data_IF_870297108223
#
_entry.id   IF_870297108223
#
_cell.length_a   1.000
_cell.length_b   1.000
_cell.length_c   1.000
_cell.angle_alpha   90.00
_cell.angle_beta   90.00
_cell.angle_gamma   90.00
#
_symmetry.space_group_name_H-M   'P 1'
#
loop_
_entity.id
_entity.type
_entity.pdbx_description
1 polymer ?
#
# COMPACT_ATOMS: atom_id res chain seq x y z
N UNK A 1 23.09 32.87 -23.82
CA UNK A 1 23.26 32.26 -23.03
C UNK A 1 23.09 30.63 -22.90
N UNK A 2 24.23 29.69 -22.94
CA UNK A 2 24.13 28.64 -23.33
C UNK A 2 23.84 27.87 -22.33
N UNK A 3 22.66 27.15 -21.88
CA UNK A 3 21.98 26.50 -21.17
C UNK A 3 22.56 25.07 -21.18
N UNK A 4 23.51 25.22 -19.48
CA UNK A 4 23.65 23.95 -19.07
C UNK A 4 23.05 22.73 -18.90
N UNK A 5 23.39 21.56 -19.77
CA UNK A 5 22.66 20.65 -19.27
C UNK A 5 23.27 20.37 -18.37
N UNK A 6 22.54 20.39 -17.15
CA UNK A 6 23.14 19.96 -15.23
C UNK A 6 22.65 18.80 -15.36
N UNK A 7 23.05 17.97 -15.56
CA UNK A 7 23.33 16.28 -15.30
C UNK A 7 22.85 15.92 -13.85
N UNK A 8 23.34 16.71 -13.43
CA UNK A 8 23.34 17.11 -11.36
C UNK A 8 22.07 17.15 -10.70
N UNK A 9 20.92 17.58 -11.40
CA UNK A 9 19.88 18.87 -10.65
C UNK A 9 18.73 17.66 -11.20
N UNK A 10 18.62 16.16 -10.77
CA UNK A 10 17.15 15.44 -11.08
C UNK A 10 16.53 15.41 -9.74
N UNK A 11 15.47 15.35 -9.95
CA UNK A 11 14.35 15.49 -8.77
C UNK A 11 14.11 14.38 -8.63
N UNK A 12 13.40 14.00 -7.42
CA UNK A 12 12.87 12.76 -7.04
C UNK A 12 12.44 12.30 -8.06
N UNK A 13 12.14 10.82 -8.42
CA UNK A 13 11.27 9.81 -9.32
C UNK A 13 10.02 9.93 -8.45
N UNK A 14 9.17 10.20 -9.70
CA UNK A 14 7.36 9.61 -8.33
C UNK A 14 7.04 8.58 -9.39
N UNK A 15 6.09 7.97 -8.92
CA UNK A 15 5.16 7.20 -9.43
C UNK A 15 3.92 6.74 -8.92
N UNK A 16 2.40 6.81 -9.44
CA UNK A 16 1.55 6.29 -8.84
C UNK A 16 1.73 4.86 -9.24
N UNK A 17 1.90 3.37 -8.51
CA UNK A 17 1.65 2.43 -8.86
C UNK A 17 0.33 1.53 -8.71
N UNK A 18 -0.59 1.89 -7.93
CA UNK A 18 -1.41 1.28 -7.86
C UNK A 18 -2.83 2.60 -7.71
N UNK A 19 -3.80 2.15 -8.27
CA UNK A 19 -4.44 1.68 -9.31
C UNK A 19 -3.59 1.18 -10.74
N UNK A 20 -3.68 0.33 -11.37
CA UNK A 20 -2.90 0.45 -12.62
C UNK A 20 -3.24 0.98 -13.68
N UNK A 21 -2.41 1.71 -14.38
CA UNK A 21 -2.77 3.26 -15.03
C UNK A 21 -3.83 3.08 -16.14
N UNK A 22 -4.09 1.39 -16.94
CA UNK A 22 -4.99 1.39 -17.81
C UNK A 22 -6.41 0.93 -17.16
N UNK A 23 -6.26 0.48 -15.77
CA UNK A 23 -7.95 -0.09 -15.32
C UNK A 23 -8.62 1.26 -15.09
N UNK A 24 -9.85 0.39 -14.90
CA UNK A 24 -11.26 0.94 -14.35
C UNK A 24 -11.82 1.06 -12.93
N UNK A 25 -11.89 2.09 -12.22
CA UNK A 25 -12.23 2.37 -10.81
C UNK A 25 -13.69 2.50 -10.89
N UNK A 26 -14.25 1.66 -10.09
CA UNK A 26 -15.51 2.17 -9.71
C UNK A 26 -16.18 3.29 -9.34
N UNK A 27 -17.67 3.75 -9.32
CA UNK A 27 -17.89 5.52 -9.50
C UNK A 27 -18.27 5.48 -7.94
N UNK A 28 -18.51 4.73 -6.82
CA UNK A 28 -18.59 4.83 -5.51
C UNK A 28 -20.34 4.63 -5.73
N UNK A 29 -20.93 4.75 -4.52
CA UNK A 29 -22.69 4.53 -4.14
C UNK A 29 -22.66 6.64 -3.41
N UNK A 30 -21.82 6.96 -3.10
CA UNK A 30 -21.83 8.20 -2.03
C UNK A 30 -22.71 9.39 -2.74
N UNK A 31 -23.66 9.87 -2.10
CA UNK A 31 -24.16 11.12 -2.86
C UNK A 31 -24.25 12.52 -2.13
N UNK A 32 -23.86 13.27 -2.23
CA UNK A 32 -23.54 14.75 -1.51
C UNK A 32 -25.28 14.53 -0.64
N UNK A 33 -24.75 15.05 0.58
CA UNK A 33 -25.65 15.16 1.71
C UNK A 33 -26.18 13.67 2.33
N UNK A 34 -25.96 12.76 1.48
CA UNK A 34 -26.40 11.31 2.03
C UNK A 34 -25.53 10.65 2.65
N UNK A 35 -23.94 10.51 1.82
CA UNK A 35 -22.88 9.49 2.15
C UNK A 35 -23.37 8.31 1.81
N UNK A 36 -22.25 7.51 1.70
CA UNK A 36 -21.85 6.01 1.60
C UNK A 36 -20.47 5.71 2.30
N UNK A 37 -20.68 4.35 2.86
CA UNK A 37 -19.48 3.56 2.60
C UNK A 37 -19.00 2.80 1.85
N UNK A 38 -19.63 2.83 0.76
CA UNK A 38 -19.48 2.06 -0.62
C UNK A 38 -18.56 3.43 -1.61
N UNK A 39 -17.40 3.26 -1.03
CA UNK A 39 -17.04 4.69 -2.16
C UNK A 39 -16.48 4.10 -3.33
N UNK A 40 -15.78 4.54 -4.14
CA UNK A 40 -14.74 3.80 -5.26
C UNK A 40 -13.90 2.56 -4.39
N UNK A 41 -13.08 2.73 -3.86
CA UNK A 41 -12.55 1.41 -3.16
C UNK A 41 -11.62 1.27 -3.07
N UNK A 42 -10.91 1.43 -4.10
CA UNK A 42 -9.27 1.46 -4.69
C UNK A 42 -8.09 1.80 -3.71
N UNK A 43 -7.06 1.06 -3.65
CA UNK A 43 -5.49 1.92 -3.64
C UNK A 43 -4.91 2.74 -3.87
N UNK A 44 -4.38 3.72 -3.49
CA UNK A 44 -3.84 4.36 -3.73
C UNK A 44 -2.10 4.21 -3.16
N UNK A 45 -1.39 3.60 -4.30
CA UNK A 45 0.31 3.45 -3.62
C UNK A 45 1.24 4.15 -4.44
N UNK A 46 2.17 5.06 -3.85
CA UNK A 46 3.19 6.16 -4.33
C UNK A 46 4.23 5.46 -4.21
N UNK A 47 5.50 5.20 -5.18
CA UNK A 47 6.30 4.83 -5.01
C UNK A 47 7.06 6.50 -5.39
N UNK A 48 8.32 6.73 -4.34
CA UNK A 48 8.85 7.45 -4.34
C UNK A 48 10.50 7.76 -4.08
N UNK A 49 11.12 7.57 -5.48
CA UNK A 49 12.58 7.32 -5.26
C UNK A 49 13.69 8.25 -5.18
N UNK A 50 14.63 9.12 -4.16
CA UNK A 50 15.44 9.96 -3.80
C UNK A 50 16.49 10.11 -5.30
N UNK A 51 16.60 11.13 -5.37
CA UNK A 51 18.03 11.12 -6.39
C UNK A 51 19.20 12.48 -6.08
N UNK A 52 20.28 11.50 -5.97
CA UNK A 52 21.67 12.82 -6.09
C UNK A 52 22.33 12.83 -4.12
N UNK A 53 21.74 12.10 -3.53
CA UNK A 53 21.57 11.77 -2.61
C UNK A 53 20.88 13.27 -1.30
N UNK A 54 19.89 13.80 -1.88
CA UNK A 54 19.00 14.43 -1.59
C UNK A 54 17.97 13.87 -1.05
N UNK A 55 17.64 14.08 0.36
CA UNK A 55 16.75 13.18 0.97
C UNK A 55 15.20 13.91 0.65
N UNK A 56 14.06 13.08 0.84
CA UNK A 56 12.88 13.46 1.14
C UNK A 56 12.00 13.30 2.48
N UNK A 57 11.83 14.45 3.41
CA UNK A 57 11.63 14.32 5.06
C UNK A 57 10.25 13.18 4.59
N UNK A 58 10.34 12.39 5.60
CA UNK A 58 8.84 11.80 6.20
C UNK A 58 9.07 10.95 7.49
N UNK A 59 8.31 11.32 8.43
CA UNK A 59 7.67 9.74 9.55
C UNK A 59 7.12 8.66 9.26
N UNK A 60 7.94 8.06 9.32
CA UNK A 60 7.21 6.24 8.55
C UNK A 60 6.74 5.96 9.40
N UNK A 61 5.23 5.38 9.36
CA UNK A 61 4.61 4.25 10.44
C UNK A 61 3.40 4.07 9.59
N UNK A 62 2.98 2.90 10.66
CA UNK A 62 1.85 1.49 10.09
C UNK A 62 0.44 3.20 9.93
N UNK A 63 0.51 4.12 10.88
CA UNK A 63 -0.69 5.68 10.69
C UNK A 63 0.12 6.71 10.46
N UNK A 64 -0.07 7.37 9.45
CA UNK A 64 0.34 8.68 8.90
C UNK A 64 -0.52 9.97 9.19
N UNK A 65 -1.90 9.32 9.01
CA UNK A 65 -3.47 9.58 8.50
C UNK A 65 -3.41 11.10 9.01
N UNK A 66 -3.99 12.43 8.86
CA UNK A 66 -4.77 13.13 9.61
C UNK A 66 -5.89 14.25 8.54
N UNK A 67 -6.90 13.72 9.25
CA UNK A 67 -8.37 13.94 8.41
C UNK A 67 -8.27 15.55 8.56
N UNK A 68 -7.87 16.30 10.05
CA UNK A 68 -8.06 17.23 9.75
C UNK A 68 -7.42 18.13 9.63
N UNK A 69 -6.26 18.23 8.53
CA UNK A 69 -5.16 18.39 7.88
C UNK A 69 -5.81 18.47 6.02
N UNK A 70 -7.52 18.00 6.47
CA UNK A 70 -7.26 18.35 4.71
C UNK A 70 -7.30 19.50 3.87
N UNK A 71 -6.67 19.56 2.79
CA UNK A 71 -5.47 20.57 1.86
C UNK A 71 -4.83 21.32 2.35
N UNK A 72 -4.25 20.93 3.29
CA UNK A 72 -3.20 21.37 4.41
C UNK A 72 -1.75 20.44 3.79
N UNK A 73 -0.88 20.49 4.63
CA UNK A 73 0.30 20.12 4.01
C UNK A 73 0.36 18.63 5.23
N UNK A 74 0.87 17.68 4.86
CA UNK A 74 0.41 16.56 6.51
C UNK A 74 2.17 16.81 6.74
N UNK A 75 2.41 16.91 8.14
CA UNK A 75 3.50 17.12 8.86
C UNK A 75 4.29 15.75 9.31
N UNK A 76 3.56 14.59 8.41
CA UNK A 76 4.28 13.65 8.23
C UNK A 76 4.91 13.06 7.11
N UNK A 77 4.64 13.85 6.05
CA UNK A 77 5.39 13.55 5.02
C UNK A 77 4.58 15.14 4.00
N UNK A 78 6.15 15.71 4.77
CA UNK A 78 5.87 18.11 4.20
C UNK A 78 5.69 17.83 2.89
N UNK A 79 6.41 17.14 2.39
CA UNK A 79 6.72 17.06 0.74
C UNK A 79 5.55 16.68 -0.77
N UNK A 80 4.92 15.26 0.29
CA UNK A 80 3.94 15.44 -0.23
C UNK A 80 2.54 15.56 -0.64
N UNK A 81 2.65 15.81 -2.00
CA UNK A 81 1.10 16.57 -2.43
C UNK A 81 0.19 15.40 -3.21
N UNK A 82 -1.09 15.52 -3.13
CA UNK A 82 -2.04 14.75 -3.78
C UNK A 82 -2.91 15.65 -3.86
N UNK A 83 -3.48 15.19 -5.57
CA UNK A 83 -4.58 15.89 -6.07
C UNK A 83 -5.45 15.40 -6.59
N UNK A 84 -6.94 15.27 -7.43
CA UNK A 84 -7.79 14.84 -7.91
C UNK A 84 -8.21 16.35 -8.78
N UNK A 85 -8.53 15.68 -9.90
CA UNK A 85 -9.40 17.08 -10.90
C UNK A 85 -10.77 17.20 -10.91
N UNK A 86 -10.95 16.00 -10.31
CA UNK A 86 -12.73 16.08 -10.05
C UNK A 86 -13.05 16.09 -8.06
N UNK A 87 -14.20 16.59 -7.90
CA UNK A 87 -14.65 16.84 -6.55
C UNK A 87 -15.12 15.07 -6.19
N UNK A 88 -14.45 15.10 -5.22
CA UNK A 88 -14.83 13.97 -4.18
C UNK A 88 -16.12 14.00 -3.03
N UNK A 89 -16.62 12.75 -2.91
CA UNK A 89 -17.99 12.48 -2.11
C UNK A 89 -17.42 11.54 -1.12
N UNK A 90 -17.34 12.44 0.18
CA UNK A 90 -16.84 11.81 1.12
C UNK A 90 -17.62 11.45 1.97
N UNK A 91 -17.91 9.78 2.48
CA UNK A 91 -18.30 8.78 3.69
C UNK A 91 -19.85 9.46 3.86
N UNK A 92 -19.74 10.37 5.10
CA UNK A 92 -20.43 11.38 5.33
C UNK A 92 -21.46 12.43 4.59
N UNK A 93 -21.09 12.72 3.37
CA UNK A 93 -22.41 13.17 1.94
C UNK A 93 -21.40 14.60 1.86
N UNK A 94 -20.01 15.29 2.91
CA UNK A 94 -19.81 16.00 2.13
C UNK A 94 -18.91 15.82 1.33
N UNK A 95 -18.39 17.17 0.43
CA UNK A 95 -17.55 17.18 -0.61
C UNK A 95 -16.25 17.65 -0.09
N UNK A 96 -15.49 16.79 -0.85
CA UNK A 96 -13.77 17.35 -1.32
C UNK A 96 -13.75 17.60 -2.23
N UNK A 97 -13.16 19.54 -2.51
CA UNK A 97 -13.45 20.03 -3.72
C UNK A 97 -12.32 19.54 -4.43
N UNK A 98 -12.25 19.78 -5.87
CA UNK A 98 -11.20 19.17 -6.79
C UNK A 98 -9.88 20.10 -6.07
N UNK A 99 -8.70 19.57 -6.45
CA UNK A 99 -7.40 19.95 -6.38
C UNK A 99 -7.01 20.51 -5.22
N UNK A 100 -7.51 20.11 -3.87
CA UNK A 100 -7.68 19.71 -2.82
C UNK A 100 -6.41 19.20 -2.25
N UNK A 101 -5.61 19.78 -1.60
CA UNK A 101 -4.07 18.54 -0.99
C UNK A 101 -4.52 17.43 -0.23
N UNK A 102 -5.00 16.51 -0.68
CA UNK A 102 -5.25 15.24 -0.32
C UNK A 102 -3.48 14.08 0.31
N UNK A 103 -2.49 14.65 0.19
CA UNK A 103 -1.86 13.88 1.39
C UNK A 103 -1.95 13.79 2.32
N UNK A 104 -2.73 13.89 3.04
CA UNK A 104 -3.45 14.13 5.01
C UNK A 104 -4.17 12.59 4.82
N UNK A 105 -4.25 12.35 3.93
CA UNK A 105 -5.48 11.06 3.28
C UNK A 105 -4.29 10.11 4.05
N UNK A 106 -3.13 10.05 3.66
CA UNK A 106 -2.79 8.79 3.35
C UNK A 106 -2.26 8.15 4.40
N UNK A 107 -2.13 6.69 4.55
CA UNK A 107 -2.80 5.92 6.18
C UNK A 107 -1.54 5.62 6.43
N UNK A 108 -0.30 4.87 5.34
CA UNK A 108 0.74 4.34 6.17
C UNK A 108 1.80 5.02 4.70
N UNK A 109 3.48 5.14 5.30
CA UNK A 109 4.52 5.33 5.17
C UNK A 109 5.74 4.38 5.49
N UNK A 110 6.62 3.74 4.77
CA UNK A 110 7.92 2.95 5.02
C UNK A 110 8.79 3.05 3.63
N UNK A 111 9.96 2.55 3.97
CA UNK A 111 10.73 2.72 3.05
C UNK A 111 11.84 1.61 2.86
N UNK A 112 12.46 1.45 1.91
CA UNK A 112 13.49 0.57 1.40
C UNK A 112 14.67 1.45 0.92
N UNK A 113 15.55 0.43 1.27
CA UNK A 113 17.33 1.18 1.40
C UNK A 113 17.75 0.43 -0.45
N UNK A 114 17.40 1.52 -1.47
CA UNK A 114 17.74 1.21 -2.52
C UNK A 114 19.47 1.24 -3.21
N UNK A 115 19.27 0.52 -3.82
CA UNK A 115 20.69 0.27 -4.09
C UNK A 115 21.70 1.84 -5.03
N UNK A 116 22.66 2.39 -4.67
CA UNK A 116 23.51 3.21 -4.77
C UNK A 116 22.65 4.17 -4.08
N UNK A 117 22.63 5.79 -4.21
CA UNK A 117 22.73 7.23 -3.54
C UNK A 117 21.58 7.00 -2.85
N UNK A 118 20.52 6.02 -3.16
CA UNK A 118 19.03 6.80 -3.78
C UNK A 118 18.19 6.09 -2.20
N UNK A 119 16.84 6.46 -1.63
CA UNK A 119 15.85 5.78 -0.73
C UNK A 119 14.69 6.12 -1.52
N UNK A 120 14.12 4.51 -1.41
CA UNK A 120 12.87 4.64 -1.97
C UNK A 120 11.42 4.57 -0.65
N UNK A 121 11.20 5.17 -0.81
CA UNK A 121 9.73 5.94 -0.27
C UNK A 121 8.43 5.39 -0.59
N UNK A 122 7.54 4.82 -0.05
CA UNK A 122 6.36 4.12 -0.15
C UNK A 122 5.29 5.28 0.36
N UNK A 123 4.12 5.03 -0.14
CA UNK A 123 2.94 5.37 0.97
C UNK A 123 1.48 5.19 0.10
N UNK A 124 0.70 4.72 1.35
CA UNK A 124 -0.35 4.26 0.66
C UNK A 124 -1.53 4.36 1.13
N UNK A 125 -3.12 4.94 0.58
CA UNK A 125 -4.27 5.15 0.81
C UNK A 125 -5.12 4.41 0.10
N UNK A 126 -5.99 3.55 1.05
CA UNK A 126 -8.15 3.46 0.94
C UNK A 126 -8.30 4.65 0.38
N UNK A 127 -8.83 4.42 -0.40
CA UNK A 127 -9.90 5.93 -1.33
C UNK A 127 -11.67 5.25 -0.53
N UNK A 128 -12.32 6.06 0.35
CA UNK A 128 -13.27 5.82 0.60
C UNK A 128 -14.51 6.70 -0.34
N UNK A 129 -14.04 7.94 -0.90
CA UNK A 129 -14.76 8.33 -1.11
C UNK A 129 -15.21 7.82 -2.71
N UNK A 130 -16.74 8.42 -3.18
CA UNK A 130 -17.06 8.39 -3.89
C UNK A 130 -17.22 9.55 -5.48
N UNK A 131 -17.08 9.37 -6.43
CA UNK A 131 -17.36 10.50 -7.11
C UNK A 131 -18.36 11.03 -7.82
N UNK A 132 -18.91 12.02 -8.02
CA UNK A 132 -19.62 12.71 -8.94
C UNK A 132 -20.51 12.00 -9.36
N UNK A 133 -21.57 12.03 -9.69
CA UNK A 133 -22.76 11.14 -10.70
C UNK A 133 -22.29 11.95 -12.21
N UNK A 134 -22.01 11.07 -13.08
CA UNK A 134 -21.91 11.12 -14.95
C UNK A 134 -20.10 11.49 -14.80
N UNK A 135 -19.15 11.60 -13.74
CA UNK A 135 -17.79 11.19 -13.34
C UNK A 135 -17.65 10.09 -14.61
N UNK A 136 -17.01 10.43 -15.90
CA UNK A 136 -16.32 8.98 -16.86
C UNK A 136 -15.02 8.67 -16.98
N UNK A 137 -14.16 10.15 -16.28
CA UNK A 137 -12.81 9.86 -16.44
C UNK A 137 -12.38 10.80 -14.59
N UNK A 138 -11.40 10.89 -14.33
CA UNK A 138 -10.27 11.70 -13.95
C UNK A 138 -9.20 11.52 -13.38
N UNK A 139 -8.25 12.41 -13.07
CA UNK A 139 -6.81 12.69 -13.23
C UNK A 139 -6.55 12.51 -11.43
N UNK A 140 -5.25 11.65 -10.95
CA UNK A 140 -4.68 11.97 -9.90
C UNK A 140 -3.19 12.68 -10.64
N UNK A 141 -2.94 13.61 -9.78
CA UNK A 141 -1.53 14.74 -9.83
C UNK A 141 -1.11 14.03 -8.71
N UNK A 142 -0.13 13.38 -8.29
CA UNK A 142 0.95 13.59 -7.13
C UNK A 142 2.44 14.30 -7.37
N UNK A 143 2.74 14.73 -6.61
CA UNK A 143 4.00 15.30 -6.72
C UNK A 143 4.86 15.30 -5.39
N UNK A 144 6.28 15.12 -5.36
CA UNK A 144 6.93 15.36 -4.26
C UNK A 144 7.87 16.17 -4.15
N UNK A 145 8.23 17.47 -3.51
CA UNK A 145 8.99 18.38 -3.43
C UNK A 145 10.40 17.64 -2.09
N UNK A 146 11.42 17.46 -2.84
CA UNK A 146 12.92 16.85 -1.91
C UNK A 146 13.16 18.47 -0.87
N UNK A 147 14.38 17.73 -0.31
CA UNK A 147 14.55 18.53 0.82
C UNK A 147 15.79 20.11 0.02
N UNK A 148 16.03 19.70 -1.16
CA UNK A 148 16.75 21.06 -1.88
C UNK A 148 15.63 21.71 -2.90
N UNK A 149 14.11 21.27 -2.77
CA UNK A 149 13.15 22.23 -3.04
C UNK A 149 12.64 21.27 -4.54
N UNK A 150 13.23 20.38 -5.13
CA UNK A 150 12.98 19.84 -6.03
C UNK A 150 12.06 18.99 -6.38
N UNK A 151 10.93 19.28 -7.67
CA UNK A 151 9.78 18.67 -7.81
C UNK A 151 9.64 17.09 -8.52
N UNK A 152 9.80 16.12 -8.16
CA UNK A 152 9.34 15.12 -8.70
C UNK A 152 7.42 15.10 -9.37
N UNK A 153 7.30 14.51 -9.91
CA UNK A 153 5.51 14.72 -10.57
C UNK A 153 5.31 13.12 -11.18
N UNK A 154 4.39 12.61 -11.00
CA UNK A 154 3.06 12.14 -11.83
C UNK A 154 1.92 12.10 -11.88
N UNK A 155 1.22 12.20 -13.09
CA UNK A 155 -0.01 12.14 -13.63
C UNK A 155 -0.88 11.32 -14.43
N UNK A 156 -1.39 10.64 -13.79
CA UNK A 156 -2.35 9.45 -14.25
C UNK A 156 -3.84 9.73 -14.28
N UNK A 157 -4.64 9.40 -15.59
CA UNK A 157 -6.16 9.81 -15.40
C UNK A 157 -6.66 8.26 -16.04
N UNK A 158 -7.31 8.24 -15.15
CA UNK A 158 -8.56 6.95 -14.60
C UNK A 158 -9.33 6.71 -15.48
N UNK A 159 -9.99 5.76 -16.26
CA UNK A 159 -11.72 5.59 -16.70
C UNK A 159 -12.41 5.53 -15.37
N UNK A 160 -13.76 5.69 -15.55
CA UNK A 160 -14.36 5.18 -14.21
C UNK A 160 -15.92 4.24 -15.06
N UNK A 161 -16.27 2.98 -14.30
CA UNK A 161 -16.71 2.19 -14.33
C UNK A 161 -18.58 2.62 -15.03
N UNK A 162 -18.78 2.11 -16.13
CA UNK A 162 -20.26 2.65 -16.25
C UNK A 162 -20.99 1.55 -16.66
N UNK A 163 -20.92 0.40 -16.41
CA UNK A 163 -21.42 -1.28 -16.63
C UNK A 163 -22.63 -1.42 -15.46
N UNK A 164 -22.67 -0.70 -14.63
CA UNK A 164 -23.39 -1.31 -13.59
C UNK A 164 -22.87 -1.23 -12.30
N UNK A 165 -21.99 -1.72 -12.11
CA UNK A 165 -21.00 -1.64 -10.73
C UNK A 165 -21.09 -0.29 -9.90
N UNK A 166 -21.47 -0.42 -8.89
CA UNK A 166 -21.81 0.87 -8.68
C UNK A 166 -20.32 1.33 -7.50
N UNK A 167 -19.71 0.20 -6.81
CA UNK A 167 -18.43 0.48 -5.90
C UNK A 167 -17.31 -0.41 -5.93
N UNK A 168 -16.46 -0.21 -5.25
CA UNK A 168 -15.26 -0.72 -5.62
C UNK A 168 -15.58 -2.50 -4.67
N UNK A 169 -16.51 -2.18 -3.34
CA UNK A 169 -16.71 -3.30 -3.31
C UNK A 169 -17.67 -4.46 -3.49
N UNK A 170 -18.07 -4.02 -4.77
CA UNK A 170 -19.25 -4.98 -5.36
C UNK A 170 -18.72 -5.11 -7.02
N UNK A 171 -17.05 -5.11 -6.55
CA UNK A 171 -16.37 -5.85 -7.85
C UNK A 171 -15.50 -7.32 -7.46
N UNK A 172 -15.88 -7.58 -5.60
CA UNK A 172 -15.18 -8.22 -5.23
C UNK A 172 -16.43 -9.63 -4.75
N UNK A 173 -16.28 -10.88 -4.54
CA UNK A 173 -17.51 -10.98 -3.79
C UNK A 173 -17.24 -10.94 -2.37
N UNK A 174 -18.33 -10.97 -1.33
CA UNK A 174 -17.85 -11.32 -0.34
C UNK A 174 -17.05 -11.85 0.76
N UNK A 175 -15.84 -11.91 1.63
CA UNK A 175 -15.18 -12.49 1.96
C UNK A 175 -15.29 -13.54 2.89
N UNK A 176 -15.12 -15.05 2.09
CA UNK A 176 -15.53 -16.37 2.80
C UNK A 176 -14.29 -16.94 2.92
N UNK A 177 -14.30 -18.23 3.67
CA UNK A 177 -12.98 -19.20 3.62
C UNK A 177 -12.90 -19.69 2.58
N UNK A 178 -11.27 -19.93 1.99
CA UNK A 178 -10.95 -19.92 0.73
C UNK A 178 -10.59 -21.51 1.39
N UNK A 179 -10.78 -22.90 0.27
CA UNK A 179 -10.47 -24.36 0.44
C UNK A 179 -8.87 -24.08 -0.03
N UNK A 180 -8.33 -24.85 -0.35
CA UNK A 180 -7.09 -25.57 -1.21
C UNK A 180 -5.68 -25.92 -0.57
N UNK A 181 -4.81 -26.64 -1.36
CA UNK A 181 -3.99 -26.97 -0.64
C UNK A 181 -2.42 -25.82 -0.45
N UNK A 182 -2.81 -25.22 -1.01
CA UNK A 182 -1.69 -23.82 -1.07
C UNK A 182 -0.63 -23.90 -1.81
N UNK A 183 -0.52 -24.75 -3.10
CA UNK A 183 0.20 -24.89 -4.01
C UNK A 183 -0.22 -23.83 -5.42
N UNK A 184 0.74 -23.65 -6.08
CA UNK A 184 0.35 -22.88 -7.22
C UNK A 184 -0.47 -23.82 -8.73
N UNK A 185 -1.84 -23.00 -9.05
CA UNK A 185 -2.37 -23.36 -9.53
C UNK A 185 -2.74 -22.44 -11.51
N UNK A 186 -2.13 -23.86 -12.47
CA UNK A 186 -2.11 -22.88 -13.58
C UNK A 186 -3.06 -21.86 -13.98
N UNK A 187 -4.50 -21.71 -13.35
CA UNK A 187 -5.83 -21.15 -13.51
C UNK A 187 -6.12 -19.99 -12.27
N UNK A 188 -5.00 -20.34 -11.16
CA UNK A 188 -5.55 -19.01 -10.15
C UNK A 188 -5.02 -18.08 -10.34
N UNK A 189 -5.61 -16.83 -9.24
CA UNK A 189 -4.84 -15.73 -9.55
C UNK A 189 -3.47 -15.18 -9.54
N UNK A 190 -3.08 -14.27 -10.36
CA UNK A 190 -2.17 -13.75 -11.06
C UNK A 190 -1.67 -12.90 -9.36
N UNK A 191 -0.44 -13.38 -9.15
CA UNK A 191 0.10 -12.75 -7.58
C UNK A 191 0.77 -12.09 -7.86
N UNK A 192 1.26 -10.68 -7.80
CA UNK A 192 2.54 -9.90 -7.77
C UNK A 192 2.75 -9.06 -6.34
N UNK A 193 4.14 -8.67 -6.32
CA UNK A 193 4.64 -7.83 -5.49
C UNK A 193 5.58 -7.10 -5.91
N UNK A 194 5.56 -5.35 -5.86
CA UNK A 194 6.13 -4.62 -5.99
C UNK A 194 6.57 -3.71 -4.79
N UNK A 195 6.70 -4.03 -4.26
CA UNK A 195 7.15 -3.46 -2.76
C UNK A 195 7.14 -4.13 -1.96
N UNK A 196 8.32 -4.84 -1.21
CA UNK A 196 9.67 -3.80 -1.47
C UNK A 196 10.59 -3.83 -3.02
N UNK A 197 10.96 -3.01 -3.19
CA UNK A 197 11.86 -2.72 -5.14
C UNK A 197 12.45 -4.05 -5.32
N UNK A 198 12.71 -4.81 -5.99
CA UNK A 198 13.55 -5.52 -6.09
C UNK A 198 14.70 -5.11 -7.61
N UNK A 199 16.11 -5.00 -7.17
CA UNK A 199 16.88 -4.88 -6.11
C UNK A 199 16.51 -3.58 -5.33
N UNK A 200 16.60 -4.31 -3.57
CA UNK A 200 16.67 -3.37 -2.24
C UNK A 200 16.85 -4.01 -0.89
N UNK A 201 17.08 -3.01 -0.29
CA UNK A 201 17.41 -3.75 1.39
C UNK A 201 16.33 -2.98 2.10
N UNK A 202 16.34 -3.87 3.28
CA UNK A 202 15.46 -3.41 4.06
C UNK A 202 15.88 -3.19 5.67
N UNK A 203 15.41 -2.56 6.53
CA UNK A 203 16.03 -2.45 7.54
C UNK A 203 15.28 -3.59 8.66
N UNK A 204 16.26 -4.32 9.74
CA UNK A 204 15.66 -4.91 10.42
C UNK A 204 14.71 -4.68 11.29
N UNK A 205 14.50 -3.46 11.89
CA UNK A 205 13.90 -3.56 12.96
C UNK A 205 15.08 -3.24 14.13
N UNK A 206 14.80 -2.51 15.52
CA UNK A 206 15.29 -2.87 16.32
C UNK A 206 15.69 -3.58 16.95
N UNK A 207 16.92 -3.79 17.62
CA UNK A 207 17.01 -5.11 18.74
C UNK A 207 15.92 -5.25 19.80
N UNK A 208 15.27 -6.31 20.10
CA UNK A 208 14.05 -6.56 21.16
C UNK A 208 12.77 -6.17 20.77
N UNK A 209 11.79 -6.26 21.75
CA UNK A 209 10.57 -5.14 21.78
C UNK A 209 10.53 -4.01 20.58
N UNK A 210 10.21 -3.29 19.42
CA UNK A 210 10.48 -1.99 18.88
C UNK A 210 9.20 -1.61 19.44
N UNK A 211 9.85 -0.43 19.73
CA UNK A 211 8.80 0.92 20.26
C UNK A 211 8.21 2.06 19.55
N UNK A 212 7.15 2.04 19.23
CA UNK A 212 6.18 2.80 17.95
C UNK A 212 6.91 4.14 18.49
N UNK A 213 7.39 4.80 17.46
CA UNK A 213 7.31 4.72 15.95
C UNK A 213 7.79 3.21 15.47
N UNK A 214 9.30 2.86 15.70
CA UNK A 214 10.50 2.32 15.65
C UNK A 214 9.73 0.94 15.09
N UNK A 215 10.91 0.57 13.61
CA UNK A 215 10.49 -0.94 13.60
C UNK A 215 11.21 -1.33 12.10
N UNK A 216 10.96 -2.29 11.31
CA UNK A 216 11.76 -3.03 10.30
C UNK A 216 11.30 -0.98 9.30
N UNK A 217 10.24 -1.01 8.97
CA UNK A 217 8.95 0.24 8.24
C UNK A 217 9.29 0.04 7.06
N UNK A 218 9.83 -0.97 6.92
CA UNK A 218 9.52 -1.29 4.82
C UNK A 218 7.82 -1.52 4.84
N UNK A 219 7.86 -0.99 3.63
CA UNK A 219 6.68 -1.27 2.76
C UNK A 219 6.14 -2.68 1.92
N UNK A 220 4.97 -3.18 1.79
CA UNK A 220 4.78 -4.51 1.29
C UNK A 220 3.47 -4.18 0.71
N UNK A 221 3.44 -4.28 -0.90
CA UNK A 221 2.45 -4.14 -1.45
C UNK A 221 1.83 -5.33 -2.35
N UNK A 222 1.05 -6.48 -2.15
CA UNK A 222 0.41 -7.73 -2.80
C UNK A 222 -0.43 -7.16 -3.65
N UNK A 223 -0.76 -7.76 -5.00
CA UNK A 223 -1.44 -7.42 -6.13
C UNK A 223 -2.23 -8.83 -6.38
N UNK A 224 -3.25 -9.14 -6.69
CA UNK A 224 -3.78 -10.42 -7.01
C UNK A 224 -5.28 -10.05 -8.12
N UNK A 225 -4.58 -10.45 -9.51
CA UNK A 225 -5.80 -10.53 -10.34
C UNK A 225 -6.18 -11.64 -10.70
N UNK A 226 -7.84 -11.30 -10.65
CA UNK A 226 -8.57 -12.42 -10.80
C UNK A 226 -8.58 -13.00 -12.18
N UNK A 227 -7.45 -13.55 -12.77
CA UNK A 227 -7.97 -13.95 -14.57
C UNK A 227 -8.85 -14.41 -15.21
N UNK A 228 -9.40 -15.28 -14.05
CA UNK A 228 -10.53 -16.40 -14.33
C UNK A 228 -12.01 -15.84 -13.88
N UNK A 229 -12.10 -15.20 -13.24
CA UNK A 229 -13.41 -14.45 -12.64
C UNK A 229 -14.26 -15.62 -11.53
N UNK A 230 -13.16 -16.01 -10.58
CA UNK A 230 -14.07 -17.27 -9.56
C UNK A 230 -14.45 -16.21 -8.82
N UNK A 231 -13.51 -15.09 -8.38
CA UNK A 231 -13.65 -14.20 -7.76
C UNK A 231 -12.53 -14.50 -6.21
N UNK A 232 -11.99 -13.14 -5.43
CA UNK A 232 -11.36 -13.06 -4.79
C UNK A 232 -12.08 -12.41 -3.32
N UNK A 233 -12.65 -12.91 -2.18
CA UNK A 233 -13.04 -12.29 -1.47
C UNK A 233 -12.57 -11.98 -0.92
N UNK A 234 -12.82 -10.34 -0.69
CA UNK A 234 -12.24 -8.48 -0.33
C UNK A 234 -13.39 -8.30 1.02
N UNK A 235 -13.34 -7.68 2.23
CA UNK A 235 -14.04 -6.14 2.31
C UNK A 235 -12.82 -5.54 2.19
N UNK A 236 -13.36 -4.17 1.14
CA UNK A 236 -12.21 -2.90 1.03
C UNK A 236 -12.27 -1.98 2.46
N UNK A 237 -10.89 -1.36 2.64
CA UNK A 237 -11.49 -0.48 3.90
C UNK A 237 -10.02 -0.56 4.03
N UNK A 238 -9.77 0.41 5.09
CA UNK A 238 -8.59 1.00 5.97
C UNK A 238 -9.07 0.05 7.38
N UNK A 239 -8.30 -1.06 7.69
CA UNK A 239 -8.41 -2.16 8.99
C UNK A 239 -7.90 -0.78 10.09
N UNK A 240 -8.37 0.31 10.23
CA UNK A 240 -8.06 1.32 11.39
C UNK A 240 -8.33 0.68 13.43
N UNK A 241 -8.05 -0.38 13.21
CA UNK A 241 -8.57 -1.24 14.60
C UNK A 241 -7.01 -1.82 14.47
N UNK A 242 -6.21 -1.00 15.19
CA UNK A 242 -5.57 -1.85 16.13
C UNK A 242 -5.36 -2.87 16.65
N UNK A 243 -6.59 -3.39 17.30
CA UNK A 243 -7.05 -4.13 18.31
C UNK A 243 -7.70 -5.11 17.38
N UNK A 244 -7.79 -5.09 16.06
CA UNK A 244 -8.15 -5.91 15.48
C UNK A 244 -7.37 -6.65 14.28
N UNK A 245 -5.90 -6.07 14.43
CA UNK A 245 -4.64 -6.85 14.44
C UNK A 245 -5.00 -8.15 15.36
N UNK A 246 -5.08 -9.51 14.88
CA UNK A 246 -5.09 -10.26 15.98
C UNK A 246 -4.23 -10.45 16.20
N UNK A 247 -3.97 -10.29 18.10
CA UNK A 247 -2.95 -10.78 18.50
C UNK A 247 -2.69 -11.93 18.56
N UNK A 248 -1.37 -12.49 17.77
CA UNK A 248 -0.76 -14.14 17.68
C UNK A 248 -0.85 -14.27 20.02
N UNK A 249 -0.84 -13.53 20.12
CA UNK A 249 -0.86 -14.57 21.28
C UNK A 249 -2.11 -14.94 21.70
N UNK A 250 -3.19 -14.73 20.73
CA UNK A 250 -4.58 -15.79 21.41
C UNK A 250 -4.55 -16.40 20.18
N UNK A 251 -3.91 -16.28 18.67
CA UNK A 251 -4.20 -17.64 18.23
C UNK A 251 -2.59 -17.60 17.11
N UNK A 252 -1.45 -18.22 18.09
CA UNK A 252 0.22 -18.68 17.91
C UNK A 252 0.31 -18.91 16.19
N UNK A 253 -0.66 -19.69 15.57
CA UNK A 253 -0.83 -19.91 14.05
C UNK A 253 -1.51 -18.91 13.56
N UNK A 254 -0.96 -18.24 12.67
CA UNK A 254 -1.23 -16.89 12.06
C UNK A 254 -2.25 -17.44 11.01
N UNK A 255 -3.58 -16.85 11.29
CA UNK A 255 -5.35 -16.86 10.80
C UNK A 255 -5.01 -16.52 9.50
N UNK A 256 -6.12 -16.82 8.93
CA UNK A 256 -6.71 -16.00 7.34
C UNK A 256 -7.07 -14.41 7.89
N UNK A 257 -6.60 -13.75 6.95
CA UNK A 257 -7.44 -12.14 6.99
C UNK A 257 -8.66 -12.32 6.85
N UNK A 258 -9.31 -11.80 7.89
CA UNK A 258 -11.02 -12.04 7.76
C UNK A 258 -11.79 -11.09 6.71
N UNK A 259 -10.64 -10.10 6.82
CA UNK A 259 -11.43 -9.04 5.25
C UNK A 259 -10.53 -9.53 3.81
N UNK A 260 -9.96 -10.31 3.75
CA UNK A 260 -9.32 -10.91 2.48
C UNK A 260 -8.51 -12.58 2.98
N UNK A 261 -9.22 -13.76 3.18
CA UNK A 261 -8.78 -14.80 4.07
C UNK A 261 -7.92 -15.77 3.13
N UNK A 262 -8.31 -15.58 1.55
CA UNK A 262 -7.53 -16.12 0.63
C UNK A 262 -5.82 -15.06 1.00
N UNK A 263 -6.05 -14.05 1.25
CA UNK A 263 -4.23 -13.31 1.34
C UNK A 263 -3.40 -14.64 2.60
N UNK A 264 -2.64 -14.82 2.34
CA UNK A 264 -1.26 -15.27 3.00
C UNK A 264 -0.07 -14.61 2.58
N UNK A 265 0.76 -14.28 3.33
CA UNK A 265 2.58 -13.52 3.21
C UNK A 265 3.47 -14.22 4.50
N UNK A 266 4.58 -14.30 4.01
CA UNK A 266 5.41 -15.09 4.94
C UNK A 266 6.60 -14.64 5.11
N UNK A 267 7.30 -14.42 5.46
CA UNK A 267 8.72 -14.31 5.74
C UNK A 267 9.06 -15.47 5.93
N UNK A 268 10.92 -15.77 5.74
CA UNK A 268 11.62 -16.80 6.27
C UNK A 268 12.09 -16.55 7.29
N UNK A 269 12.08 -15.70 8.13
CA UNK A 269 12.66 -15.18 9.47
C UNK A 269 11.47 -15.22 10.58
N UNK A 270 11.87 -15.06 11.76
CA UNK A 270 10.51 -14.41 12.52
C UNK A 270 10.18 -13.04 12.46
N UNK A 271 9.42 -12.70 12.78
CA UNK A 271 8.87 -11.44 13.42
C UNK A 271 8.47 -10.70 14.60
N UNK A 272 9.48 -9.94 15.30
CA UNK A 272 8.53 -9.71 16.71
C UNK A 272 8.05 -8.50 16.60
N UNK A 273 6.89 -8.13 17.03
CA UNK A 273 6.04 -7.42 16.89
C UNK A 273 6.09 -6.68 17.96
N UNK A 274 5.62 -5.09 18.06
CA UNK A 274 5.68 -4.13 19.25
C UNK A 274 4.88 -4.38 20.77
N UNK A 275 3.98 -5.23 20.97
CA UNK A 275 3.76 -5.74 21.83
C UNK A 275 4.30 -7.02 22.29
N UNK A 276 5.48 -7.24 21.52
CA UNK A 276 6.68 -8.25 22.02
C UNK A 276 6.17 -9.70 21.62
N UNK A 277 5.45 -10.15 21.02
CA UNK A 277 5.04 -11.44 20.89
C UNK A 277 5.97 -11.44 19.63
N UNK A 278 6.51 -12.69 19.47
CA UNK A 278 6.73 -13.67 17.97
C UNK A 278 6.37 -14.16 17.52
N UNK A 279 6.27 -13.94 16.03
CA UNK A 279 5.82 -14.46 14.94
C UNK A 279 6.65 -15.28 14.62
N UNK A 280 6.74 -16.81 14.73
CA UNK A 280 7.84 -17.51 13.94
C UNK A 280 7.99 -17.53 12.44
N UNK A 281 9.23 -18.08 11.50
CA UNK A 281 9.28 -18.15 10.31
C UNK A 281 7.91 -18.43 9.23
N UNK A 282 7.42 -18.34 8.69
CA UNK A 282 6.63 -18.87 7.37
C UNK A 282 5.17 -19.32 7.99
N UNK A 283 5.07 -18.36 9.18
CA UNK A 283 3.69 -18.41 9.64
C UNK A 283 2.82 -17.48 8.85
N UNK A 284 1.84 -17.24 8.99
CA UNK A 284 0.90 -15.91 7.85
C UNK A 284 0.67 -14.67 8.96
N UNK A 285 1.30 -13.61 7.86
CA UNK A 285 1.36 -12.68 8.32
C UNK A 285 -0.02 -11.60 7.66
N UNK A 286 -0.39 -12.19 7.11
CA UNK A 286 -1.86 -11.70 6.32
C UNK A 286 -2.33 -10.51 7.00
N UNK A 287 -2.88 -11.09 8.65
CA UNK A 287 -3.91 -10.66 9.86
C UNK A 287 -3.63 -9.26 9.89
N UNK A 288 -2.37 -8.98 9.80
CA UNK A 288 -1.54 -7.41 9.99
C UNK A 288 -2.11 -6.44 8.75
N UNK A 289 -1.72 -6.79 7.43
CA UNK A 289 -2.46 -6.40 6.49
C UNK A 289 -3.59 -5.46 6.72
N UNK A 290 -3.60 -4.16 6.63
CA UNK A 290 -4.48 -3.17 6.74
C UNK A 290 -5.08 -2.30 5.87
N UNK A 291 -4.74 -2.58 4.78
CA UNK A 291 -4.97 -1.40 3.38
C UNK A 291 -5.73 -2.55 2.49
N UNK A 292 -6.59 -2.67 1.80
CA UNK A 292 -7.32 -3.44 0.90
C UNK A 292 -8.34 -2.74 -0.02
N UNK A 293 -8.06 -2.99 -1.18
CA UNK A 293 -9.01 -1.77 -2.33
C UNK A 293 -9.05 -2.87 -3.95
N UNK A 294 -9.94 -2.42 -4.42
CA UNK A 294 -9.96 -2.92 -5.65
C UNK A 294 -10.38 -2.39 -7.06
N UNK A 295 -9.65 -2.88 -7.91
CA UNK A 295 -10.01 -2.05 -9.53
C UNK A 295 -10.09 -3.03 -10.50
N UNK A 296 -10.50 -2.57 -11.79
CA UNK A 296 -10.94 -3.46 -13.16
C UNK A 296 -9.61 -3.58 -13.47
N UNK A 297 -9.10 -4.36 -13.97
CA UNK A 297 -8.08 -4.43 -14.93
C UNK A 297 -8.62 -5.51 -16.29
N UNK A 298 -8.77 -4.72 -17.82
CA UNK A 298 -9.94 -4.85 -18.69
C UNK A 298 -11.33 -6.12 -17.98
N UNK A 299 -11.46 -6.61 -18.31
CA UNK A 299 -12.63 -7.89 -17.79
C UNK A 299 -12.33 -8.55 -16.62
N UNK A 300 -10.92 -8.60 -15.67
CA UNK A 300 -10.79 -9.58 -14.55
C UNK A 300 -10.67 -8.01 -13.52
N UNK A 301 -10.87 -8.46 -12.02
CA UNK A 301 -10.27 -7.82 -11.16
C UNK A 301 -9.44 -7.94 -10.47
N UNK A 302 -8.58 -6.52 -10.41
CA UNK A 302 -7.71 -6.91 -9.36
C UNK A 302 -7.71 -6.07 -8.08
N UNK A 303 -7.34 -7.14 -7.02
CA UNK A 303 -7.18 -6.64 -5.49
C UNK A 303 -5.81 -5.92 -5.60
N UNK A 304 -5.40 -5.14 -4.37
CA UNK A 304 -4.19 -4.67 -3.74
C UNK A 304 -4.48 -4.87 -1.83
N UNK A 305 -3.75 -5.33 -1.61
CA UNK A 305 -3.10 -5.34 -0.18
C UNK A 305 -1.85 -4.83 0.35
N UNK A 306 -2.05 -3.50 0.99
CA UNK A 306 -0.68 -2.91 1.45
C UNK A 306 -0.80 -2.92 3.32
N UNK A 307 0.97 -3.33 3.63
CA UNK A 307 1.04 -3.03 5.12
C UNK A 307 2.72 -2.28 4.93
N UNK A 308 2.56 -1.71 6.18
CA UNK A 308 3.57 -1.51 6.60
C UNK A 308 4.90 -1.95 8.07
N UNK A 309 6.12 -2.78 7.63
CA UNK A 309 6.56 -3.68 8.74
C UNK A 309 6.71 -2.78 9.95
N UNK A 310 5.76 -2.86 10.95
CA UNK A 310 6.18 -2.16 12.21
C UNK A 310 6.53 -2.85 13.67
N UNK A 311 7.27 -4.04 13.09
CA UNK A 311 8.24 -5.10 14.05
C UNK A 311 9.50 -5.36 13.08
N UNK A 312 10.06 -6.16 14.42
CA UNK A 312 11.66 -6.48 14.09
C UNK A 312 11.83 -8.01 13.48
N UNK A 313 12.34 -8.09 12.40
CA UNK A 313 13.31 -9.17 12.14
C UNK A 313 14.00 -9.50 12.78
N UNK A 314 14.24 -10.90 13.28
CA UNK A 314 15.04 -11.70 13.86
C UNK A 314 15.67 -12.64 13.09
N UNK A 315 16.74 -11.96 12.27
CA UNK A 315 17.75 -12.80 11.64
C UNK A 315 18.93 -13.93 12.04
N UNK A 316 18.74 -14.70 11.74
CA UNK A 316 19.43 -16.04 11.87
C UNK A 316 21.06 -15.46 11.81
N UNK A 317 21.63 -15.89 12.59
CA UNK A 317 23.22 -15.49 12.57
C UNK A 317 23.82 -15.98 11.17
N UNK A 318 24.40 -14.79 10.07
CA UNK A 318 24.47 -15.03 9.05
C UNK A 318 23.99 -15.05 7.21
N UNK A 319 22.58 -14.47 8.12
CA UNK A 319 21.72 -14.34 6.84
C UNK A 319 21.33 -12.54 6.70
N UNK A 320 21.90 -12.56 5.22
CA UNK A 320 21.38 -11.35 4.84
C UNK A 320 20.74 -10.76 4.04
N UNK A 321 19.65 -11.89 3.96
CA UNK A 321 18.41 -11.68 2.68
C UNK A 321 17.42 -12.07 3.65
N UNK A 322 16.35 -11.50 3.32
CA UNK A 322 14.71 -11.64 3.97
C UNK A 322 14.04 -12.37 2.61
N UNK A 323 12.96 -13.25 2.25
CA UNK A 323 11.99 -13.99 1.52
C UNK A 323 11.17 -13.58 1.70
N UNK A 324 10.15 -12.90 1.56
CA UNK A 324 8.69 -12.63 1.20
C UNK A 324 7.90 -13.53 0.50
N UNK A 325 7.14 -14.15 0.61
CA UNK A 325 6.06 -14.96 -0.08
C UNK A 325 5.00 -14.14 -0.04
N UNK A 326 3.87 -14.27 -0.78
CA UNK A 326 2.55 -13.88 -0.88
C UNK A 326 2.41 -14.80 -1.69
N UNK A 327 0.82 -15.31 -1.49
CA UNK A 327 -0.27 -16.23 -2.40
C UNK A 327 -1.55 -15.17 -1.80
N UNK A 328 -1.96 -16.13 -3.04
CA UNK A 328 -3.20 -15.45 -2.58
C UNK A 328 -4.46 -17.18 -3.63
N UNK A 329 -5.62 -17.15 -2.56
CA UNK A 329 -6.29 -18.17 -3.16
C UNK A 329 -7.83 -17.28 -3.51
N UNK A 330 -8.16 -18.24 -4.73
CA UNK A 330 -9.15 -17.85 -5.22
C UNK A 330 -10.71 -18.49 -4.35
N UNK A 331 -11.94 -18.01 -4.82
CA UNK A 331 -13.08 -18.82 -4.36
C UNK A 331 -13.57 -19.98 -4.67
N UNK A 332 -12.34 -20.64 -5.92
CA UNK A 332 -12.64 -22.06 -6.57
C UNK A 332 -11.72 -22.92 -5.57
N UNK A 333 -11.17 -22.13 -4.92
CA UNK A 333 -9.72 -23.04 -3.96
C UNK A 333 -8.21 -22.91 -4.88
N UNK A 334 -8.03 -21.98 -5.73
CA UNK A 334 -6.57 -22.11 -6.56
C UNK A 334 -6.01 -21.02 -6.32
N UNK A 335 -4.69 -21.37 -6.17
CA UNK A 335 -3.89 -20.69 -5.76
C UNK A 335 -2.62 -19.93 -7.02
N UNK A 336 -2.88 -18.69 -6.45
CA UNK A 336 -1.14 -18.38 -7.18
C UNK A 336 -0.47 -17.70 -6.18
N UNK A 337 0.79 -17.24 -6.40
CA UNK A 337 2.29 -16.82 -5.52
C UNK A 337 3.08 -16.49 -5.93
N UNK A 338 3.72 -15.12 -5.16
CA UNK A 338 4.66 -14.60 -5.73
C UNK A 338 6.27 -14.39 -4.62
N UNK A 339 7.08 -14.68 -4.86
CA UNK A 339 8.65 -14.30 -3.95
C UNK A 339 9.24 -13.05 -4.41
N UNK A 340 9.75 -13.08 -3.26
CA UNK A 340 10.51 -11.84 -3.42
C UNK A 340 11.94 -11.60 -2.48
N UNK A 341 13.14 -11.53 -3.08
CA UNK A 341 14.33 -11.61 -1.78
C UNK A 341 14.79 -10.30 -1.84
N UNK A 342 14.95 -9.84 -0.76
CA UNK A 342 15.58 -8.41 -0.27
C UNK A 342 16.59 -8.29 0.77
N UNK A 343 17.53 -7.70 0.71
CA UNK A 343 18.41 -7.77 1.20
C UNK A 343 18.37 -6.60 2.39
N UNK A 344 19.52 -6.78 3.55
CA UNK A 344 19.65 -6.79 4.67
C UNK A 344 20.34 -4.84 4.66
N UNK A 345 19.45 -4.16 5.21
CA UNK A 345 20.49 -2.36 4.92
C UNK A 345 21.36 -2.43 5.93
N UNK A 346 21.82 -1.55 6.41
CA UNK A 346 22.67 -1.38 7.17
C UNK A 346 22.08 -0.49 8.18
N UNK A 347 21.34 0.07 8.28
CA UNK A 347 20.28 0.44 8.90
C UNK A 347 19.54 -0.21 10.08
N UNK A 348 19.26 -0.27 11.38
CA UNK A 348 18.58 -1.07 11.82
C UNK A 348 17.09 -0.82 12.07
N UNK A 349 16.35 0.87 11.68
CA UNK A 349 15.57 1.42 11.69
C UNK A 349 14.95 2.19 10.21
N UNK A 350 14.02 1.54 9.65
CA UNK A 350 13.50 2.17 8.48
C UNK A 350 13.68 4.20 8.43
N UNK A 351 13.26 4.41 9.58
CA UNK A 351 13.23 5.50 9.50
C UNK A 351 14.38 6.45 9.68
N UNK A 352 15.65 5.64 9.90
CA UNK A 352 16.73 6.18 9.75
C UNK A 352 17.39 6.40 8.16
N UNK A 353 16.18 5.83 7.36
CA UNK A 353 16.70 5.82 5.63
C UNK A 353 16.02 7.66 5.34
N UNK A 354 15.32 7.97 6.10
CA UNK A 354 14.99 9.75 6.05
C UNK A 354 14.69 10.38 6.82
N UNK A 355 15.30 11.60 6.40
CA UNK A 355 15.11 12.60 8.26
C UNK A 355 13.40 12.98 8.21
N UNK A 356 13.26 13.03 9.41
CA UNK A 356 12.44 13.16 9.95
C UNK A 356 11.73 14.98 9.54
N UNK A 357 10.78 14.80 9.51
CA UNK A 357 9.72 16.11 9.25
C UNK A 357 10.23 17.22 10.16
#
# INVERSE_FOLDING_TARGET
MRLKNNKGNLAPIVRIVSPLADSLIAPGEGRVNAGSQNGTGFAINIEVTTRNQVPVSVNEAIDIRNTDLLGKVNPNFPGLYVFFDTDLIKPDGGIIAKNTNLAALFNVAGTDDTPGPGVTIWAGWHVLESLPPDTKQFTITTAVVDDAGRVGLDRVTFQVLQDGVASGQALTPPPTEVGGDGQDDPDGPEVTMIAPRVPTRVAVGPAGTPVPPAGSLFFIQVTALDRTGAGIGVTEGVILDGEQIQNPAVNPTGGPNRNYPGLTVTFDVPLRQPNGNLVPAGANLAPIFNIAGSERDGAAVLTTADWVVGGSLELPTGQDTVTVTARVTDNAGRTGSVRQVVGISSVANGQDLTPAP
#
